data_IF_988426253536
#
_entry.id   IF_988426253536
#
_cell.length_a   1.000
_cell.length_b   1.000
_cell.length_c   1.000
_cell.angle_alpha   90.00
_cell.angle_beta   90.00
_cell.angle_gamma   90.00
#
_symmetry.space_group_name_H-M   'P 1'
#
loop_
_entity.id
_entity.type
_entity.pdbx_description
1 polymer ?
#
# COMPACT_ATOMS: atom_id res chain seq x y z
N UNK A 1 -6.16 -34.20 2.74
CA UNK A 1 -7.02 -33.57 3.65
C UNK A 1 -6.61 -32.30 3.60
N UNK A 2 -7.12 -30.98 3.66
CA UNK A 2 -8.56 -30.78 3.08
C UNK A 2 -8.07 -29.55 2.31
N UNK A 3 -9.00 -29.56 0.90
CA UNK A 3 -9.94 -29.06 0.94
C UNK A 3 -10.48 -27.13 1.12
N UNK A 4 -10.40 -26.39 0.53
CA UNK A 4 -11.42 -25.85 0.26
C UNK A 4 -11.06 -24.63 -1.36
N UNK A 5 -11.96 -25.57 -1.88
CA UNK A 5 -11.68 -24.82 -3.90
C UNK A 5 -13.06 -23.98 -3.60
N UNK A 6 -12.96 -22.64 -4.10
CA UNK A 6 -13.96 -21.30 -4.63
C UNK A 6 -14.37 -22.27 -6.10
N UNK A 7 -14.64 -23.29 -6.08
CA UNK A 7 -14.93 -24.16 -7.81
C UNK A 7 -16.24 -23.40 -7.41
N UNK A 8 -16.56 -22.60 -8.81
CA UNK A 8 -18.01 -22.29 -9.01
C UNK A 8 -18.31 -22.70 -10.29
N UNK A 9 -19.36 -23.79 -10.33
CA UNK A 9 -19.63 -24.08 -11.36
C UNK A 9 -20.94 -23.00 -12.31
N UNK A 10 -20.38 -23.41 -13.41
CA UNK A 10 -20.81 -22.15 -14.50
C UNK A 10 -22.26 -21.95 -14.58
N UNK A 11 -23.38 -23.00 -13.63
CA UNK A 11 -24.38 -22.61 -13.95
C UNK A 11 -25.16 -21.77 -13.05
N UNK A 12 -24.33 -20.73 -12.22
CA UNK A 12 -24.96 -20.03 -11.10
C UNK A 12 -24.77 -18.51 -11.39
N UNK A 13 -24.31 -18.56 -12.39
CA UNK A 13 -23.97 -16.81 -13.59
C UNK A 13 -25.74 -16.22 -13.95
N UNK A 14 -26.70 -17.02 -13.71
CA UNK A 14 -28.11 -16.07 -14.94
C UNK A 14 -29.20 -16.04 -13.57
N UNK A 15 -28.37 -15.71 -12.48
CA UNK A 15 -30.12 -15.45 -11.25
C UNK A 15 -29.82 -14.39 -10.49
N UNK A 16 -28.98 -13.09 -10.83
CA UNK A 16 -29.29 -12.21 -10.19
C UNK A 16 -29.55 -10.54 -11.18
N UNK A 17 -30.17 -10.43 -10.96
CA UNK A 17 -30.70 -9.27 -11.63
C UNK A 17 -32.32 -8.85 -11.03
N UNK A 18 -32.27 -8.06 -10.03
CA UNK A 18 -33.42 -7.40 -9.32
C UNK A 18 -34.09 -6.03 -10.58
N UNK A 19 -34.82 -6.61 -10.93
CA UNK A 19 -36.32 -5.39 -11.29
C UNK A 19 -36.66 -4.32 -10.09
N UNK A 20 -37.10 -3.06 -10.68
CA UNK A 20 -37.22 -1.48 -9.46
C UNK A 20 -38.45 -1.81 -8.88
N UNK A 21 -38.78 -1.70 -7.40
CA UNK A 21 -39.74 -1.24 -7.06
C UNK A 21 -39.54 -0.73 -5.53
N UNK A 22 -39.99 0.37 -5.47
CA UNK A 22 -40.61 1.17 -4.64
C UNK A 22 -40.40 1.63 -2.91
N UNK A 23 -40.53 2.48 -2.53
CA UNK A 23 -39.97 3.66 -1.22
C UNK A 23 -40.78 2.94 -0.23
N UNK A 24 -40.48 3.19 1.21
CA UNK A 24 -41.11 2.38 1.84
C UNK A 24 -39.87 2.75 3.63
N UNK A 25 -40.24 3.88 4.23
CA UNK A 25 -39.36 4.21 5.09
C UNK A 25 -39.85 3.25 6.61
N UNK A 26 -38.83 2.99 7.10
CA UNK A 26 -38.90 2.81 8.45
C UNK A 26 -37.76 2.64 9.02
N UNK A 27 -37.01 3.65 10.10
CA UNK A 27 -36.27 3.63 10.67
C UNK A 27 -35.25 2.26 11.68
N UNK A 28 -34.06 2.40 11.89
CA UNK A 28 -33.78 1.04 12.55
C UNK A 28 -33.59 1.18 13.66
N UNK A 29 -33.88 0.66 15.31
CA UNK A 29 -33.90 0.18 16.51
C UNK A 29 -32.70 -0.16 16.67
N UNK A 30 -31.63 0.16 18.03
CA UNK A 30 -30.49 -0.28 18.57
C UNK A 30 -30.29 -0.87 18.48
N UNK A 31 -28.91 -2.10 18.59
CA UNK A 31 -28.63 -3.08 19.62
C UNK A 31 -27.16 -2.94 19.61
N UNK A 32 -26.84 -2.81 20.83
CA UNK A 32 -25.50 -2.85 21.78
C UNK A 32 -24.64 -4.05 21.18
N UNK A 33 -23.58 -4.33 21.54
CA UNK A 33 -22.40 -5.23 21.17
C UNK A 33 -22.24 -5.59 22.54
N UNK A 34 -22.48 -7.38 22.61
CA UNK A 34 -22.10 -8.24 23.19
C UNK A 34 -20.51 -8.07 23.29
N UNK A 35 -19.63 -8.60 24.59
CA UNK A 35 -18.07 -8.53 24.68
C UNK A 35 -18.10 -10.17 25.68
N UNK A 36 -17.15 -10.55 25.34
CA UNK A 36 -16.45 -11.62 25.90
C UNK A 36 -16.40 -12.92 24.98
N UNK A 37 -15.03 -13.88 24.52
CA UNK A 37 -14.19 -13.50 25.67
C UNK A 37 -12.90 -14.18 24.96
N UNK A 38 -11.60 -13.90 25.47
CA UNK A 38 -10.62 -14.79 24.83
C UNK A 38 -10.50 -16.79 25.35
N UNK A 39 -10.23 -17.36 24.28
CA UNK A 39 -9.12 -18.52 24.48
C UNK A 39 -7.87 -18.65 23.75
N UNK A 40 -6.71 -19.10 24.76
CA UNK A 40 -5.59 -19.45 23.56
C UNK A 40 -5.24 -20.61 23.09
N UNK A 41 -4.47 -20.45 22.58
CA UNK A 41 -3.90 -22.20 22.34
C UNK A 41 -2.78 -21.91 21.43
N UNK A 42 -1.28 -21.97 21.73
CA UNK A 42 -0.39 -21.53 21.04
C UNK A 42 0.33 -22.69 19.84
N UNK A 43 0.68 -22.54 19.01
CA UNK A 43 2.34 -23.61 18.53
C UNK A 43 2.91 -22.51 17.41
N UNK A 44 3.96 -22.25 17.80
CA UNK A 44 4.68 -21.58 17.00
C UNK A 44 5.19 -22.05 15.96
N UNK A 45 5.84 -21.87 14.65
CA UNK A 45 7.11 -22.14 13.84
C UNK A 45 7.17 -20.56 12.78
N UNK A 46 8.28 -20.07 12.51
CA UNK A 46 9.14 -19.57 11.76
C UNK A 46 9.08 -18.16 11.55
N UNK A 47 9.35 -17.43 12.62
CA UNK A 47 9.71 -15.68 12.85
C UNK A 47 10.67 -15.40 11.45
N UNK A 48 9.99 -14.92 10.10
CA UNK A 48 10.66 -14.48 9.21
C UNK A 48 11.16 -13.31 9.84
N UNK A 49 12.93 -12.94 9.86
CA UNK A 49 13.17 -11.76 10.15
C UNK A 49 12.72 -10.41 9.70
N UNK A 50 12.15 -9.79 10.95
CA UNK A 50 11.38 -8.51 10.70
C UNK A 50 12.53 -7.83 10.67
N UNK A 51 12.99 -6.52 9.45
CA UNK A 51 14.65 -5.92 9.50
C UNK A 51 14.22 -4.82 10.59
N UNK A 52 14.94 -4.91 11.66
CA UNK A 52 14.27 -4.43 12.62
C UNK A 52 14.97 -2.81 12.32
N UNK A 53 13.98 -2.10 12.14
CA UNK A 53 14.93 -0.59 12.23
C UNK A 53 16.01 -0.41 13.92
N UNK A 54 16.88 0.24 13.36
CA UNK A 54 17.94 0.72 14.47
C UNK A 54 17.67 1.28 15.48
N UNK A 55 17.86 0.76 17.00
CA UNK A 55 17.23 1.84 18.05
C UNK A 55 18.24 3.20 17.77
N UNK A 56 17.47 4.09 18.21
CA UNK A 56 17.81 5.17 18.28
C UNK A 56 19.07 5.31 19.68
N UNK A 57 20.14 5.88 19.45
CA UNK A 57 21.26 6.32 20.47
C UNK A 57 20.88 7.06 21.37
N UNK A 58 21.44 6.48 22.56
CA UNK A 58 20.82 7.63 24.16
C UNK A 58 21.58 8.37 24.14
N UNK A 59 21.13 9.63 24.66
CA UNK A 59 21.93 11.10 24.85
C UNK A 59 22.72 10.78 25.91
N UNK A 60 24.02 11.00 25.84
CA UNK A 60 24.75 11.51 26.99
C UNK A 60 24.70 12.82 27.73
N UNK A 61 23.99 12.73 28.65
CA UNK A 61 23.55 14.26 29.71
C UNK A 61 23.04 14.97 28.67
N UNK A 62 21.75 14.74 28.00
CA UNK A 62 20.99 15.45 27.27
C UNK A 62 21.53 15.55 25.78
N UNK A 63 22.93 15.38 25.71
CA UNK A 63 23.40 16.20 24.50
C UNK A 63 24.22 14.82 23.39
N UNK A 64 24.43 14.86 22.45
CA UNK A 64 24.95 13.74 21.56
C UNK A 64 26.54 14.45 21.73
N UNK A 65 27.42 13.15 21.93
CA UNK A 65 29.06 13.28 21.38
C UNK A 65 28.90 13.49 19.61
N UNK A 66 29.73 14.47 19.10
CA UNK A 66 30.22 14.96 18.11
C UNK A 66 29.95 13.82 16.73
N UNK A 67 30.49 12.58 17.24
CA UNK A 67 30.37 11.43 15.77
C UNK A 67 29.16 10.86 16.55
N UNK A 68 28.31 10.73 17.38
CA UNK A 68 26.83 9.78 17.60
C UNK A 68 26.06 10.89 16.74
N UNK A 69 26.43 12.03 16.62
CA UNK A 69 25.20 13.23 15.58
C UNK A 69 24.64 12.88 14.49
N UNK A 70 23.60 12.56 14.26
CA UNK A 70 22.90 11.67 13.00
C UNK A 70 23.36 11.82 11.88
N UNK A 71 24.19 13.31 11.45
CA UNK A 71 24.79 13.36 10.29
C UNK A 71 26.33 12.74 10.02
N UNK A 72 27.16 12.65 11.01
CA UNK A 72 28.33 12.28 11.27
C UNK A 72 28.08 11.12 11.06
N UNK A 73 27.20 10.45 11.34
CA UNK A 73 27.25 8.61 11.39
C UNK A 73 25.95 8.16 9.96
N UNK A 74 25.72 8.92 9.61
CA UNK A 74 25.17 9.10 8.06
C UNK A 74 26.30 9.17 7.14
N UNK A 75 27.51 9.80 7.45
CA UNK A 75 28.68 9.72 6.75
C UNK A 75 29.39 8.76 6.69
N UNK A 76 29.82 7.97 7.86
CA UNK A 76 30.83 7.66 8.43
C UNK A 76 30.32 5.89 8.63
N UNK A 77 28.88 5.70 8.25
CA UNK A 77 28.44 4.47 8.68
C UNK A 77 27.39 4.10 7.57
N UNK A 78 26.89 5.51 7.13
CA UNK A 78 26.03 5.16 6.14
C UNK A 78 24.53 4.78 6.76
N UNK A 79 23.05 4.93 5.44
CA UNK A 79 21.66 5.37 6.17
C UNK A 79 21.56 4.50 6.89
N UNK A 80 22.22 2.93 6.94
CA UNK A 80 21.47 1.76 7.19
C UNK A 80 21.72 2.08 8.92
N UNK A 81 22.56 2.44 9.69
CA UNK A 81 22.52 2.51 11.08
C UNK A 81 21.77 3.40 11.75
N UNK A 82 21.19 4.22 10.90
CA UNK A 82 20.15 5.62 11.40
C UNK A 82 18.84 4.78 11.71
N UNK A 83 17.84 4.96 13.27
CA UNK A 83 16.91 4.94 13.11
C UNK A 83 15.91 5.98 12.14
N UNK A 84 14.84 5.36 12.14
CA UNK A 84 13.43 6.36 11.49
C UNK A 84 13.56 7.90 12.20
N UNK A 85 13.23 8.03 13.51
CA UNK A 85 13.78 9.18 14.35
C UNK A 85 14.88 10.30 13.66
N UNK A 86 16.07 9.73 14.06
CA UNK A 86 17.71 10.00 13.33
C UNK A 86 17.33 10.50 11.94
N UNK A 87 16.81 9.83 11.08
CA UNK A 87 16.39 10.07 9.50
C UNK A 87 15.71 10.87 9.47
N UNK A 88 14.36 11.38 10.55
CA UNK A 88 13.67 12.44 10.32
C UNK A 88 14.19 13.79 10.95
N UNK A 89 15.14 13.73 11.93
CA UNK A 89 16.07 14.79 12.58
C UNK A 89 16.70 15.66 11.20
N UNK A 90 17.64 14.39 10.68
CA UNK A 90 18.01 15.14 9.41
C UNK A 90 17.32 15.93 8.65
N UNK A 91 15.94 15.24 8.29
CA UNK A 91 14.96 16.18 7.70
C UNK A 91 15.09 17.65 8.10
N UNK A 92 13.95 17.16 9.24
CA UNK A 92 13.71 18.84 9.39
C UNK A 92 15.47 19.76 10.17
N UNK A 93 16.09 19.21 10.46
CA UNK A 93 17.95 20.20 10.40
C UNK A 93 17.97 20.64 11.74
N UNK A 94 16.87 21.62 12.06
CA UNK A 94 16.68 21.73 13.25
C UNK A 94 15.40 21.96 14.18
N UNK A 95 15.23 22.59 15.71
CA UNK A 95 13.97 22.57 16.30
C UNK A 95 13.76 23.90 16.61
N UNK A 96 12.34 23.85 17.21
CA UNK A 96 12.28 25.69 17.51
C UNK A 96 12.86 26.22 18.84
N UNK A 97 13.33 27.03 19.65
CA UNK A 97 13.66 27.61 20.40
C UNK A 97 12.27 27.10 21.82
N UNK A 98 13.57 26.23 22.55
CA UNK A 98 12.73 25.69 24.00
C UNK A 98 12.44 23.50 23.69
N UNK A 99 12.28 23.72 21.67
CA UNK A 99 11.80 22.04 21.41
C UNK A 99 12.70 21.42 20.79
N UNK A 100 13.26 20.36 21.15
CA UNK A 100 14.04 19.05 20.35
C UNK A 100 13.41 19.09 19.21
N UNK A 101 14.35 18.82 18.54
CA UNK A 101 14.36 18.49 16.95
C UNK A 101 13.73 17.01 16.95
N UNK A 102 14.72 16.14 17.89
CA UNK A 102 13.85 14.79 18.00
C UNK A 102 12.86 14.51 18.88
N UNK A 103 12.13 15.53 19.48
CA UNK A 103 10.98 15.34 20.00
C UNK A 103 9.44 16.00 19.04
N UNK A 104 10.21 16.97 17.74
CA UNK A 104 9.19 17.07 16.60
C UNK A 104 9.50 15.79 15.91
N UNK A 105 10.46 15.36 15.62
CA UNK A 105 10.73 13.66 15.04
C UNK A 105 10.01 12.91 15.46
N UNK A 106 10.14 12.30 17.21
CA UNK A 106 9.01 11.41 17.86
C UNK A 106 7.91 11.84 17.49
N UNK A 107 7.32 12.89 17.36
CA UNK A 107 5.60 13.47 17.45
C UNK A 107 5.20 13.01 15.93
N UNK A 108 5.96 12.99 15.12
CA UNK A 108 5.70 12.98 13.97
C UNK A 108 5.53 11.48 13.59
N UNK A 109 6.59 10.58 13.72
CA UNK A 109 6.40 8.89 14.27
C UNK A 109 5.13 8.69 14.65
N UNK A 110 4.86 8.85 16.01
CA UNK A 110 3.87 8.89 16.97
C UNK A 110 2.23 9.25 16.06
N UNK A 111 2.34 10.20 15.61
CA UNK A 111 1.37 10.76 14.74
C UNK A 111 1.00 9.85 13.21
N UNK A 112 1.83 9.19 12.58
CA UNK A 112 1.90 8.25 11.52
C UNK A 112 2.17 6.60 11.80
N UNK A 113 3.07 6.90 12.93
CA UNK A 113 3.29 5.15 12.88
C UNK A 113 4.55 4.67 12.74
N UNK A 114 4.57 4.97 11.09
CA UNK A 114 6.47 4.52 10.59
C UNK A 114 6.68 5.56 9.45
N UNK A 115 7.87 5.49 8.80
CA UNK A 115 8.19 6.46 7.99
C UNK A 115 7.13 5.83 6.66
N UNK A 116 6.81 5.30 5.83
CA UNK A 116 6.43 4.16 5.28
C UNK A 116 4.85 5.12 5.22
N UNK A 117 4.05 5.07 6.66
CA UNK A 117 3.12 5.70 6.27
C UNK A 117 3.12 7.66 6.16
N UNK A 118 4.18 7.63 6.41
CA UNK A 118 4.22 9.03 6.21
C UNK A 118 4.62 9.56 5.06
N UNK A 119 4.89 8.42 4.00
CA UNK A 119 4.61 8.82 2.51
C UNK A 119 3.62 8.84 2.02
N UNK A 120 2.58 8.92 2.48
CA UNK A 120 0.74 9.01 2.20
C UNK A 120 0.56 10.51 2.40
N UNK A 121 1.33 10.94 3.28
CA UNK A 121 0.91 12.28 4.00
C UNK A 121 0.42 13.67 3.44
N UNK A 122 -0.37 14.26 3.06
CA UNK A 122 -0.99 15.32 2.70
C UNK A 122 -0.42 16.37 3.46
N UNK A 123 -0.36 17.70 2.84
CA UNK A 123 -0.09 19.21 3.61
C UNK A 123 -0.95 19.24 4.84
N UNK A 124 -2.18 18.81 4.79
CA UNK A 124 -2.83 19.20 5.87
C UNK A 124 -2.92 18.07 7.12
N UNK A 125 -2.39 17.01 7.00
CA UNK A 125 -2.09 15.90 7.82
C UNK A 125 -0.85 15.84 8.81
N UNK A 126 0.39 17.34 8.24
CA UNK A 126 1.10 18.26 8.79
C UNK A 126 0.80 19.17 9.65
N UNK A 127 -0.96 19.24 10.02
CA UNK A 127 -1.26 20.87 10.62
C UNK A 127 -1.10 19.70 12.13
N UNK A 128 -1.00 21.16 13.03
CA UNK A 128 -1.40 21.17 14.54
C UNK A 128 0.39 20.76 15.18
N UNK A 129 1.12 20.56 14.03
CA UNK A 129 2.40 19.75 14.43
C UNK A 129 3.22 20.93 14.82
N UNK A 130 3.43 21.24 16.38
CA UNK A 130 4.39 21.87 16.71
C UNK A 130 5.81 21.87 16.12
N UNK A 131 6.33 23.07 15.45
CA UNK A 131 7.60 22.75 15.04
C UNK A 131 7.70 22.74 13.73
N UNK A 132 6.76 22.44 12.77
CA UNK A 132 6.49 22.07 11.41
C UNK A 132 5.61 23.27 10.85
N UNK A 133 6.39 24.24 10.44
CA UNK A 133 5.87 24.93 9.84
C UNK A 133 5.93 25.21 8.35
N UNK A 134 5.45 26.16 7.51
CA UNK A 134 4.76 25.65 6.01
C UNK A 134 5.83 25.41 5.17
N UNK A 135 7.30 25.77 5.43
CA UNK A 135 9.05 25.17 4.79
C UNK A 135 9.05 23.44 5.02
N UNK A 136 8.75 23.03 6.63
CA UNK A 136 9.36 21.91 6.86
C UNK A 136 8.43 20.87 6.41
N UNK A 137 6.64 21.61 6.18
CA UNK A 137 5.94 21.05 5.65
C UNK A 137 6.25 20.45 4.04
N UNK A 138 6.66 21.39 3.40
CA UNK A 138 7.09 21.49 1.73
C UNK A 138 8.24 20.61 1.61
N UNK A 139 8.97 20.43 2.66
CA UNK A 139 10.13 20.37 2.70
C UNK A 139 10.36 18.30 2.74
N UNK A 140 9.25 18.10 3.71
CA UNK A 140 8.73 16.66 4.06
C UNK A 140 7.74 16.03 2.97
N UNK A 141 7.23 17.19 2.51
CA UNK A 141 6.30 16.51 1.08
C UNK A 141 7.08 16.35 -0.46
N UNK A 142 8.17 17.56 -0.27
CA UNK A 142 8.56 16.88 -1.55
C UNK A 142 9.91 16.18 -1.33
N UNK A 143 10.18 15.43 -0.45
CA UNK A 143 11.13 14.37 0.05
C UNK A 143 10.69 12.91 -0.56
N UNK A 144 9.17 13.18 0.37
CA UNK A 144 7.87 12.19 0.25
C UNK A 144 7.48 11.80 -1.12
N UNK A 145 7.71 12.76 -1.61
CA UNK A 145 7.19 12.43 -3.42
C UNK A 145 8.04 12.03 -4.00
N UNK A 146 9.54 12.59 -3.95
CA UNK A 146 10.75 12.23 -4.57
C UNK A 146 11.11 10.58 -4.37
N UNK A 147 10.94 9.74 -2.97
CA UNK A 147 10.72 8.82 -2.94
C UNK A 147 9.50 8.08 -3.75
N UNK A 148 8.34 8.55 -3.42
CA UNK A 148 7.19 7.57 -4.86
C UNK A 148 7.76 8.00 -5.68
N UNK A 149 8.16 8.79 -6.54
CA UNK A 149 8.78 8.98 -8.18
C UNK A 149 9.71 7.87 -8.27
N UNK A 150 10.96 7.83 -7.40
CA UNK A 150 12.12 6.91 -7.53
C UNK A 150 11.32 5.66 -7.76
N UNK A 151 10.79 5.25 -6.80
CA UNK A 151 9.99 3.93 -7.05
C UNK A 151 8.75 3.60 -8.41
N UNK A 152 8.18 4.35 -8.42
CA UNK A 152 7.79 4.22 -10.03
C UNK A 152 8.59 4.51 -10.96
N UNK A 153 9.78 5.33 -11.22
CA UNK A 153 11.28 5.39 -11.65
C UNK A 153 11.55 3.91 -12.30
N UNK A 154 11.99 3.42 -10.44
CA UNK A 154 12.43 1.79 -10.93
C UNK A 154 11.25 0.77 -11.73
N UNK A 155 9.93 1.09 -12.17
CA UNK A 155 9.18 0.65 -12.65
C UNK A 155 9.23 0.52 -13.87
N UNK A 156 9.80 1.87 -13.97
CA UNK A 156 9.74 1.53 -15.59
C UNK A 156 11.11 1.13 -16.25
N UNK A 157 12.43 1.59 -15.47
CA UNK A 157 13.39 0.91 -16.02
C UNK A 157 14.02 -0.88 -16.23
N UNK A 158 12.66 -1.77 -15.29
CA UNK A 158 12.56 -3.06 -15.54
C UNK A 158 11.80 -3.65 -16.02
N UNK A 159 11.81 -4.65 -16.83
CA UNK A 159 10.59 -5.15 -17.34
C UNK A 159 10.26 -6.09 -16.11
N UNK A 160 8.51 -5.53 -15.89
CA UNK A 160 7.61 -5.60 -14.90
C UNK A 160 7.75 -7.94 -14.72
N UNK A 161 7.70 -7.87 -15.24
CA UNK A 161 7.72 -9.55 -15.75
C UNK A 161 9.29 -10.24 -14.82
N UNK A 162 10.16 -9.38 -14.92
CA UNK A 162 11.33 -9.88 -14.31
C UNK A 162 11.63 -9.86 -12.84
N UNK A 163 10.52 -8.69 -12.49
CA UNK A 163 10.82 -8.26 -10.89
C UNK A 163 9.20 -8.23 -10.10
N UNK A 164 8.47 -8.69 -10.07
CA UNK A 164 7.51 -8.68 -9.08
C UNK A 164 7.49 -7.89 -7.85
N UNK A 165 8.33 -8.55 -7.65
CA UNK A 165 9.22 -7.63 -5.99
C UNK A 165 9.17 -6.10 -5.98
N UNK A 166 9.10 -5.68 -7.63
CA UNK A 166 9.31 -4.45 -7.39
C UNK A 166 7.79 -3.43 -7.95
N UNK A 167 6.78 -4.37 -8.39
CA UNK A 167 5.13 -4.05 -8.15
C UNK A 167 4.65 -4.27 -6.91
N UNK A 168 5.17 -5.01 -5.82
CA UNK A 168 4.96 -5.54 -4.59
C UNK A 168 6.22 -3.91 -3.68
N UNK A 169 7.08 -3.78 -3.87
CA UNK A 169 7.36 -2.51 -3.66
C UNK A 169 6.58 -0.98 -3.65
N UNK A 170 5.84 -1.10 -4.84
CA UNK A 170 5.39 0.42 -4.66
C UNK A 170 4.24 0.14 -4.45
N UNK A 171 3.42 -0.96 -4.04
CA UNK A 171 1.83 -1.20 -3.77
C UNK A 171 2.02 -1.12 -1.76
N UNK A 172 3.55 -1.44 -1.01
CA UNK A 172 3.46 -1.43 -0.09
C UNK A 172 4.25 -0.17 0.49
N UNK A 173 4.75 0.47 -0.34
CA UNK A 173 5.02 1.99 -0.22
C UNK A 173 3.67 2.84 -0.50
N UNK A 174 2.49 2.66 -0.32
CA UNK A 174 1.14 3.32 0.36
C UNK A 174 1.18 3.31 1.59
N UNK A 175 1.27 2.65 3.05
CA UNK A 175 0.83 1.83 3.81
C UNK A 175 -0.52 2.52 4.19
N UNK A 176 -1.84 2.36 3.24
CA UNK A 176 -2.57 2.89 3.06
C UNK A 176 -3.66 2.00 3.86
N UNK A 177 -4.09 3.16 4.99
CA UNK A 177 -5.43 2.35 5.73
C UNK A 177 -6.39 2.03 4.99
N UNK A 178 -6.49 2.21 3.19
CA UNK A 178 -7.67 2.38 2.67
C UNK A 178 -7.12 1.34 1.33
N UNK A 179 -8.35 0.13 0.80
CA UNK A 179 -7.57 -0.27 -0.66
C UNK A 179 -7.81 0.64 -1.63
N UNK A 180 -6.71 0.30 -2.29
CA UNK A 180 -6.42 0.55 -3.66
C UNK A 180 -6.21 -0.30 -4.66
N UNK A 181 -6.28 -0.06 -5.67
CA UNK A 181 -6.52 -0.69 -6.73
C UNK A 181 -5.65 -0.22 -7.48
N UNK A 182 -4.74 -0.60 -8.26
CA UNK A 182 -3.48 -0.03 -9.17
C UNK A 182 -3.39 -1.01 -11.03
N UNK A 183 -3.50 -0.63 -11.57
CA UNK A 183 -3.77 -0.91 -13.05
C UNK A 183 -1.96 -0.72 -13.81
N UNK A 184 -1.29 -1.31 -14.04
CA UNK A 184 0.01 -1.27 -14.35
C UNK A 184 -0.14 -1.81 -16.24
N UNK A 185 -0.17 -0.70 -16.79
CA UNK A 185 -0.25 -1.05 -18.55
C UNK A 185 1.03 -1.02 -19.05
N UNK A 186 1.05 -2.05 -19.93
CA UNK A 186 2.23 -2.80 -20.24
C UNK A 186 2.62 -2.54 -22.14
N UNK A 187 3.47 -2.15 -22.54
CA UNK A 187 3.75 -2.58 -23.88
C UNK A 187 4.17 -3.83 -24.25
N UNK A 188 4.47 -4.24 -25.94
CA UNK A 188 4.29 -5.65 -26.07
C UNK A 188 5.51 -5.60 -25.69
N UNK A 189 6.79 -5.46 -25.14
CA UNK A 189 7.70 -6.18 -24.39
C UNK A 189 7.85 -6.17 -22.90
N UNK A 190 6.58 -6.09 -22.55
CA UNK A 190 6.23 -5.73 -21.16
C UNK A 190 7.34 -5.30 -20.51
N UNK A 191 6.96 -3.59 -21.10
CA UNK A 191 7.50 -2.43 -20.15
C UNK A 191 6.59 -1.37 -19.73
N UNK A 192 6.89 -0.73 -18.61
CA UNK A 192 5.77 -0.05 -18.22
C UNK A 192 5.76 1.03 -18.84
N UNK A 193 4.18 1.34 -19.52
CA UNK A 193 3.71 2.33 -20.20
C UNK A 193 3.08 3.66 -19.16
N UNK A 194 2.25 3.07 -18.41
CA UNK A 194 1.53 4.17 -17.70
C UNK A 194 1.32 2.65 -16.41
N UNK A 195 1.37 3.84 -14.71
CA UNK A 195 0.94 3.23 -13.50
C UNK A 195 -0.33 4.48 -13.09
N UNK A 196 -1.74 3.60 -12.55
CA UNK A 196 -2.75 4.37 -12.91
C UNK A 196 -3.45 3.96 -11.44
N UNK A 197 -3.68 4.46 -10.70
CA UNK A 197 -4.62 3.95 -9.42
C UNK A 197 -5.91 4.47 -10.11
N UNK A 198 -6.70 2.89 -9.96
CA UNK A 198 -8.40 2.76 -11.21
C UNK A 198 -9.14 2.87 -10.15
N UNK A 199 -9.17 2.30 -9.01
CA UNK A 199 -9.99 3.50 -7.59
C UNK A 199 -9.35 3.34 -6.44
N UNK A 200 -10.02 4.22 -5.62
CA UNK A 200 -9.73 4.48 -4.21
C UNK A 200 -10.70 4.32 -3.35
N UNK A 201 -11.03 3.16 -1.70
CA UNK A 201 -12.22 2.97 -1.70
C UNK A 201 -11.81 2.93 0.12
N UNK A 202 -12.71 3.21 0.51
CA UNK A 202 -12.74 2.79 2.08
C UNK A 202 -13.29 1.45 2.88
N UNK A 203 -13.17 1.14 3.76
CA UNK A 203 -13.21 -0.68 4.10
C UNK A 203 -14.26 -1.35 3.85
N UNK A 204 -15.45 -0.78 3.30
CA UNK A 204 -16.77 -1.62 3.45
C UNK A 204 -17.46 -1.61 1.63
N UNK A 205 -16.07 -1.38 0.39
CA UNK A 205 -16.55 -0.75 -0.69
C UNK A 205 -15.48 -0.43 -1.72
N UNK A 206 -14.93 -1.20 -2.27
CA UNK A 206 -14.03 -0.72 -3.85
C UNK A 206 -15.02 -0.79 -4.61
N UNK A 207 -15.25 0.09 -5.81
CA UNK A 207 -16.06 -0.08 -6.97
C UNK A 207 -14.84 -0.37 -8.25
N UNK A 208 -14.17 -1.25 -8.57
CA UNK A 208 -13.60 -1.14 -9.56
C UNK A 208 -14.18 -1.46 -10.84
N UNK A 209 -14.46 -0.64 -12.22
CA UNK A 209 -14.95 -0.75 -13.08
C UNK A 209 -14.14 -1.25 -14.16
N UNK A 210 -14.53 -2.57 -14.23
CA UNK A 210 -13.71 -2.76 -15.81
C UNK A 210 -13.80 -2.22 -17.12
N UNK A 211 -14.85 -1.46 -17.30
CA UNK A 211 -14.62 -0.71 -18.85
C UNK A 211 -14.24 0.40 -18.46
N UNK A 212 -13.49 1.37 -17.29
CA UNK A 212 -12.92 2.37 -17.29
C UNK A 212 -11.38 1.33 -17.70
N UNK A 213 -10.80 0.39 -17.25
CA UNK A 213 -9.85 -0.12 -17.40
C UNK A 213 -9.15 -0.10 -18.43
N UNK A 214 -10.56 -1.29 -19.67
CA UNK A 214 -10.34 -1.20 -21.07
C UNK A 214 -10.36 0.03 -22.16
N UNK A 215 -10.83 0.62 -21.25
CA UNK A 215 -11.06 2.20 -21.87
C UNK A 215 -9.47 2.73 -21.64
N UNK A 216 -9.07 2.35 -20.73
CA UNK A 216 -7.25 3.27 -20.76
C UNK A 216 -6.33 2.60 -20.83
N UNK A 217 -6.43 1.03 -21.49
CA UNK A 217 -5.67 0.03 -22.32
C UNK A 217 -5.83 0.35 -23.71
N UNK A 218 -7.16 0.49 -24.08
CA UNK A 218 -7.05 0.93 -25.44
C UNK A 218 -6.71 2.26 -26.17
N UNK A 219 -6.42 3.74 -25.16
CA UNK A 219 -6.15 4.74 -24.92
C UNK A 219 -4.58 4.84 -25.19
N UNK A 220 -4.02 4.02 -24.17
CA UNK A 220 -2.51 4.06 -23.79
C UNK A 220 -2.01 2.88 -25.05
N UNK A 221 -2.50 2.33 -26.10
CA UNK A 221 -2.08 1.03 -27.12
C UNK A 221 -1.55 0.02 -25.78
N UNK A 222 -2.19 0.15 -24.54
CA UNK A 222 -1.37 -1.41 -24.14
C UNK A 222 -1.38 -2.73 -25.00
N UNK A 223 -0.14 -2.99 -24.67
CA UNK A 223 -0.50 -5.02 -25.18
C UNK A 223 -0.42 -5.46 -24.16
N UNK A 224 -0.44 -5.20 -22.90
CA UNK A 224 -0.92 -6.25 -21.68
C UNK A 224 -1.14 -5.60 -20.55
N UNK A 225 -2.17 -5.98 -19.60
CA UNK A 225 -2.07 -5.20 -18.48
C UNK A 225 -1.82 -6.04 -16.94
N UNK A 226 -1.47 -5.74 -16.24
CA UNK A 226 -0.82 -6.00 -14.48
C UNK A 226 -2.23 -5.28 -13.85
N UNK A 227 -2.95 -6.22 -13.15
CA UNK A 227 -3.90 -4.96 -11.97
C UNK A 227 -3.15 -5.70 -10.44
N UNK A 228 -2.90 -4.56 -9.50
CA UNK A 228 -2.76 -5.38 -8.32
C UNK A 228 -3.86 -4.42 -6.94
N UNK A 229 -3.78 -5.25 -5.92
CA UNK A 229 -4.49 -4.18 -4.53
C UNK A 229 -4.08 -4.67 -3.36
N UNK A 230 -4.29 -3.66 -2.49
CA UNK A 230 -3.91 -4.07 -0.96
C UNK A 230 -5.26 -4.46 -0.15
N UNK A 231 -4.97 -5.37 0.44
CA UNK A 231 -5.62 -5.76 1.67
C UNK A 231 -5.64 -4.91 2.80
N UNK A 232 -5.96 -4.16 3.44
CA UNK A 232 -5.60 -3.33 4.94
C UNK A 232 -5.12 -4.25 6.18
N UNK A 233 -6.33 -5.22 6.16
CA UNK A 233 -6.29 -6.39 6.92
C UNK A 233 -5.06 -6.79 7.16
N UNK A 234 -4.03 -7.16 6.07
CA UNK A 234 -3.04 -7.82 5.93
C UNK A 234 -3.30 -9.56 5.13
N UNK A 235 -4.34 -9.55 5.10
CA UNK A 235 -4.69 -11.32 4.65
C UNK A 235 -4.04 -10.96 2.90
N UNK A 236 -3.45 -11.91 2.58
CA UNK A 236 -3.78 -12.02 1.03
C UNK A 236 -4.54 -12.78 -0.04
N UNK A 237 -5.28 -13.94 0.96
CA UNK A 237 -6.36 -14.29 0.25
C UNK A 237 -6.99 -13.59 -0.21
N UNK A 238 -7.92 -13.59 -1.63
CA UNK A 238 -8.58 -13.06 -2.60
C UNK A 238 -9.82 -13.44 -2.15
N UNK A 239 -10.32 -12.43 -2.33
CA UNK A 239 -12.28 -12.33 -1.91
C UNK A 239 -12.89 -12.64 -3.11
N UNK A 240 -14.64 -13.15 -3.41
CA UNK A 240 -15.30 -14.07 -4.29
C UNK A 240 -15.31 -12.19 -5.19
N UNK A 241 -15.44 -11.30 -4.85
CA UNK A 241 -15.07 -9.84 -5.67
C UNK A 241 -14.05 -9.86 -5.96
N UNK A 242 -13.12 -10.57 -5.85
CA UNK A 242 -11.60 -9.86 -6.58
C UNK A 242 -11.54 -11.36 -7.38
N UNK A 243 -11.50 -12.17 -7.78
CA UNK A 243 -12.08 -13.48 -8.37
C UNK A 243 -12.93 -12.69 -9.35
N UNK A 244 -14.16 -12.70 -9.26
CA UNK A 244 -15.13 -12.39 -10.35
C UNK A 244 -14.28 -11.24 -10.91
N UNK A 245 -14.12 -9.91 -10.56
CA UNK A 245 -12.93 -8.97 -11.39
C UNK A 245 -11.77 -9.36 -11.89
N UNK A 246 -11.30 -10.41 -11.58
CA UNK A 246 -10.40 -10.64 -12.43
C UNK A 246 -10.71 -11.75 -13.42
N UNK A 247 -11.76 -12.67 -13.62
CA UNK A 247 -12.53 -12.74 -14.91
C UNK A 247 -13.45 -12.08 -16.03
N UNK A 248 -13.87 -11.15 -15.04
CA UNK A 248 -14.60 -9.79 -15.92
C UNK A 248 -13.98 -8.99 -16.67
N UNK A 249 -12.42 -8.96 -15.80
CA UNK A 249 -10.99 -8.30 -16.74
C UNK A 249 -10.52 -9.05 -17.72
N UNK A 250 -10.11 -10.17 -17.38
CA UNK A 250 -9.63 -11.02 -18.62
C UNK A 250 -9.98 -11.59 -19.51
N UNK A 251 -11.60 -11.59 -19.60
CA UNK A 251 -12.14 -11.64 -20.96
C UNK A 251 -12.79 -10.15 -22.05
N UNK A 252 -12.75 -9.33 -21.17
CA UNK A 252 -13.23 -8.10 -21.39
C UNK A 252 -11.44 -7.57 -22.01
N UNK A 253 -10.30 -7.95 -21.88
CA UNK A 253 -9.41 -7.37 -22.18
C UNK A 253 -8.77 -8.64 -23.56
N UNK A 254 -9.03 -9.79 -23.14
CA UNK A 254 -8.85 -10.72 -24.53
C UNK A 254 -9.91 -10.18 -26.07
N UNK A 255 -11.18 -9.47 -25.79
CA UNK A 255 -12.00 -9.00 -26.78
C UNK A 255 -10.94 -7.91 -27.59
N UNK A 256 -10.13 -7.24 -26.92
CA UNK A 256 -9.33 -6.59 -27.78
C UNK A 256 -8.04 -6.31 -28.02
N UNK A 257 -7.68 -7.69 -27.76
CA UNK A 257 -6.06 -8.24 -27.78
C UNK A 257 -4.89 -7.53 -27.09
N UNK A 258 -5.43 -7.47 -25.49
CA UNK A 258 -4.84 -7.13 -24.48
C UNK A 258 -4.91 -8.09 -23.19
N UNK A 259 -3.45 -8.59 -22.93
CA UNK A 259 -3.27 -9.85 -21.93
C UNK A 259 -3.47 -9.12 -20.51
N UNK A 260 -4.29 -9.76 -20.06
CA UNK A 260 -4.13 -9.71 -18.44
C UNK A 260 -2.91 -11.10 -18.08
N UNK A 261 -2.05 -10.01 -17.61
CA UNK A 261 -0.75 -11.03 -17.24
C UNK A 261 -0.92 -11.28 -15.69
N UNK A 262 -1.26 -10.48 -14.45
CA UNK A 262 -1.56 -11.35 -13.38
C UNK A 262 -2.64 -10.30 -12.50
N UNK A 263 -2.93 -10.77 -11.65
CA UNK A 263 -3.40 -9.93 -10.83
C UNK A 263 -2.90 -10.45 -9.32
N UNK A 264 -2.25 -9.29 -8.67
CA UNK A 264 -2.01 -8.80 -7.20
C UNK A 264 -2.28 -8.72 -6.24
N UNK A 265 -2.91 -9.76 -5.15
CA UNK A 265 -3.27 -9.48 -3.70
C UNK A 265 -2.02 -9.17 -2.74
N UNK A 266 -1.96 -8.10 -1.95
CA UNK A 266 -0.87 -7.40 -1.22
C UNK A 266 -1.36 -7.15 -0.27
N UNK A 267 -0.72 -8.20 1.15
CA UNK A 267 -0.97 -8.01 1.95
C UNK A 267 0.22 -7.47 3.00
N UNK A 268 0.68 -7.63 4.24
CA UNK A 268 1.45 -7.30 4.83
C UNK A 268 2.64 -7.37 4.64
N UNK A 269 2.86 -8.93 4.28
CA UNK A 269 4.08 -9.65 4.53
C UNK A 269 3.96 -10.63 3.20
N UNK A 270 3.07 -11.12 2.89
CA UNK A 270 2.67 -11.76 1.49
C UNK A 270 2.61 -11.14 0.34
N UNK A 271 2.01 -11.82 -1.23
CA UNK A 271 1.85 -11.32 -2.17
C UNK A 271 1.01 -12.99 -2.57
N UNK A 272 -0.36 -12.68 -2.76
CA UNK A 272 -0.81 -14.05 -3.84
C UNK A 272 -0.95 -13.51 -5.55
N UNK A 273 -0.42 -14.27 -6.01
CA UNK A 273 -0.49 -14.32 -7.13
C UNK A 273 -1.89 -14.96 -8.37
N UNK A 274 -2.66 -14.09 -9.00
CA UNK A 274 -3.40 -15.56 -9.42
C UNK A 274 -2.70 -16.53 -10.14
N UNK A 275 -2.11 -15.27 -11.25
CA UNK A 275 -1.03 -16.24 -12.50
C UNK A 275 -0.37 -17.52 -11.70
N UNK A 276 0.30 -17.50 -11.08
CA UNK A 276 0.73 -18.88 -10.18
C UNK A 276 0.38 -19.06 -9.49
N UNK A 277 -0.99 -19.08 -9.11
CA UNK A 277 -1.81 -20.03 -8.45
C UNK A 277 -2.73 -20.36 -9.44
N UNK A 278 -2.41 -20.56 -10.80
CA UNK A 278 -2.80 -21.13 -12.04
C UNK A 278 -4.35 -20.70 -12.40
N UNK A 279 -4.93 -19.56 -11.80
CA UNK A 279 -6.13 -18.51 -12.65
C UNK A 279 -5.95 -18.63 -14.45
N UNK A 280 -7.09 -19.01 -15.20
CA UNK A 280 -6.88 -19.25 -16.17
C UNK A 280 -6.55 -17.54 -16.86
#
# INVERSE_FOLDING_TARGET
MADYACTMDEATLEAALPAPAAAGAAAPARVAPRACAAAGAGNGVGTSANVGTPPSRPLVRGKWLKNDMPRERLIEEGPGVLSDTEMIVLVLGSGLPGHDVFDVARSLLDRFGSLQAMLDATYSDLDGLRGIGPAKKAQLLAIMEMARRSLVDKLHDRSLMNSPEAVQDYLRIGGRTQEVFVSLFLDARHRLIRCEESARGTLTRMAVYPREIVRRALSLNAASLIVAHNHPSGAVRPSASDCRLTHTLREALALIDVRLIDHLVIGADNTYSFARAGWP
#
